data_IF_641763653938
#
_entry.id   IF_641763653938
#
_cell.length_a   1.000
_cell.length_b   1.000
_cell.length_c   1.000
_cell.angle_alpha   90.00
_cell.angle_beta   90.00
_cell.angle_gamma   90.00
#
_symmetry.space_group_name_H-M   'P 1'
#
loop_
_entity.id
_entity.type
_entity.pdbx_description
1 polymer ?
#
# COMPACT_ATOMS: atom_id res chain seq x y z
N UNK A 1 73.86 -7.90 37.42
CA UNK A 1 73.61 -8.40 36.35
C UNK A 1 74.94 -7.84 34.89
N UNK A 2 75.33 -8.56 34.33
CA UNK A 2 76.40 -7.61 33.68
C UNK A 2 75.77 -6.89 32.12
N UNK A 3 76.10 -6.11 32.00
CA UNK A 3 76.24 -5.09 30.54
C UNK A 3 75.76 -5.68 29.74
N UNK A 4 76.15 -6.72 29.50
CA UNK A 4 76.09 -7.76 28.28
C UNK A 4 74.96 -8.56 28.39
N UNK A 5 74.15 -8.84 29.74
CA UNK A 5 72.77 -9.48 29.39
C UNK A 5 71.73 -8.17 29.09
N UNK A 6 71.95 -6.91 29.25
CA UNK A 6 71.15 -5.51 28.66
C UNK A 6 71.39 -6.02 26.98
N UNK A 7 72.20 -5.88 26.54
CA UNK A 7 72.29 -5.69 25.26
C UNK A 7 72.04 -7.26 24.47
N UNK A 8 71.74 -7.99 25.27
CA UNK A 8 70.73 -8.67 24.41
C UNK A 8 69.41 -8.88 24.11
N UNK A 9 69.07 -8.23 25.40
CA UNK A 9 67.95 -8.35 25.38
C UNK A 9 67.34 -7.28 24.62
N UNK A 10 67.85 -5.92 24.33
CA UNK A 10 67.72 -5.08 23.64
C UNK A 10 67.77 -5.21 21.82
N UNK A 11 68.95 -6.20 21.98
CA UNK A 11 68.95 -7.00 20.41
C UNK A 11 67.86 -7.91 19.89
N UNK A 12 67.78 -8.63 21.51
CA UNK A 12 66.26 -9.52 20.58
C UNK A 12 65.02 -8.84 20.82
N UNK A 13 64.92 -7.69 21.24
CA UNK A 13 63.61 -6.72 21.53
C UNK A 13 63.61 -6.27 19.86
N UNK A 14 64.63 -5.87 19.45
CA UNK A 14 65.04 -5.26 18.30
C UNK A 14 65.06 -6.47 16.99
N UNK A 15 65.25 -7.23 17.03
CA UNK A 15 65.13 -8.48 16.03
C UNK A 15 63.95 -8.94 15.60
N UNK A 16 63.17 -8.81 17.31
CA UNK A 16 61.60 -9.31 17.10
C UNK A 16 60.48 -8.21 16.51
N UNK A 17 60.55 -7.30 17.00
CA UNK A 17 60.14 -5.85 16.34
C UNK A 17 60.75 -5.97 14.04
N UNK A 18 61.50 -6.03 14.10
CA UNK A 18 62.22 -6.17 12.31
C UNK A 18 61.55 -7.93 11.71
N UNK A 19 61.49 -8.97 13.06
CA UNK A 19 60.95 -9.95 12.19
C UNK A 19 59.69 -9.43 12.31
N UNK A 20 58.44 -8.98 12.86
CA UNK A 20 57.51 -8.17 13.16
C UNK A 20 57.37 -8.06 12.10
N UNK A 21 58.24 -6.59 11.49
CA UNK A 21 57.71 -5.70 10.24
C UNK A 21 57.88 -6.75 9.24
N UNK A 22 59.06 -7.62 8.67
CA UNK A 22 58.94 -8.84 7.73
C UNK A 22 57.92 -8.81 7.47
N UNK A 23 57.57 -9.56 8.73
CA UNK A 23 56.50 -10.70 8.60
C UNK A 23 54.79 -9.95 8.16
N UNK A 24 54.43 -8.73 8.50
CA UNK A 24 53.73 -7.77 8.12
C UNK A 24 54.01 -7.35 6.56
N UNK A 25 55.29 -7.11 5.80
CA UNK A 25 55.36 -6.72 4.82
C UNK A 25 55.45 -8.28 3.57
N UNK A 26 55.51 -9.64 4.39
CA UNK A 26 55.35 -10.46 3.58
C UNK A 26 53.55 -10.59 3.88
N UNK A 27 53.29 -11.01 4.50
CA UNK A 27 51.70 -11.06 4.94
C UNK A 27 50.79 -9.69 3.60
N UNK A 28 51.43 -8.45 4.05
CA UNK A 28 50.50 -7.37 2.47
C UNK A 28 51.53 -7.86 1.22
N UNK A 29 52.58 -8.25 0.62
CA UNK A 29 53.09 -8.63 -0.29
C UNK A 29 51.93 -10.07 -0.55
N UNK A 30 51.59 -11.00 0.23
CA UNK A 30 50.95 -12.21 -0.03
C UNK A 30 49.35 -11.99 -0.33
N UNK A 31 49.10 -10.52 0.38
CA UNK A 31 47.39 -10.46 0.11
C UNK A 31 47.61 -9.57 -1.08
N UNK A 32 48.49 -9.06 -1.46
CA UNK A 32 48.58 -8.16 -2.46
C UNK A 32 48.83 -8.88 -4.26
N UNK A 33 49.34 -10.45 -3.72
CA UNK A 33 49.55 -11.15 -4.96
C UNK A 33 48.61 -12.61 -4.86
N UNK A 34 47.80 -12.29 -3.89
CA UNK A 34 46.43 -12.94 -3.71
C UNK A 34 45.28 -12.32 -4.63
N UNK A 35 45.10 -10.64 -4.28
CA UNK A 35 44.07 -9.64 -4.84
C UNK A 35 44.91 -10.15 -6.38
N UNK A 36 46.08 -9.51 -6.95
CA UNK A 36 45.96 -10.03 -8.40
C UNK A 36 45.83 -11.11 -9.22
N UNK A 37 45.79 -12.25 -7.92
CA UNK A 37 45.93 -13.70 -8.48
C UNK A 37 44.18 -14.10 -8.44
N UNK A 38 43.37 -13.29 -7.76
CA UNK A 38 41.88 -13.49 -7.63
C UNK A 38 41.26 -12.27 -8.44
N UNK A 39 41.94 -11.24 -8.91
CA UNK A 39 41.29 -9.84 -10.43
C UNK A 39 40.61 -11.30 -11.04
N UNK A 40 38.70 -11.15 -10.76
CA UNK A 40 38.35 -11.64 -12.34
C UNK A 40 38.96 -11.24 -13.52
N UNK A 41 38.75 -11.47 -14.57
CA UNK A 41 39.54 -10.46 -15.69
C UNK A 41 38.09 -10.48 -16.39
N UNK A 42 36.83 -10.35 -15.64
CA UNK A 42 35.39 -9.72 -16.13
C UNK A 42 35.13 -8.40 -16.51
N UNK A 43 34.18 -8.05 -17.11
CA UNK A 43 34.07 -7.09 -17.60
C UNK A 43 33.24 -6.16 -16.11
N UNK A 44 33.56 -5.10 -16.10
CA UNK A 44 32.74 -3.90 -14.62
C UNK A 44 31.31 -4.14 -14.88
N UNK A 45 30.53 -4.52 -13.71
CA UNK A 45 29.50 -4.83 -13.74
C UNK A 45 28.78 -3.00 -12.63
N UNK A 46 27.72 -2.70 -13.30
CA UNK A 46 27.35 -1.49 -12.76
C UNK A 46 25.67 -1.84 -12.29
N UNK A 47 25.32 -1.27 -11.23
CA UNK A 47 23.95 -1.17 -10.98
C UNK A 47 23.51 0.02 -11.24
N UNK A 48 22.10 -0.29 -11.93
CA UNK A 48 21.16 1.23 -12.59
C UNK A 48 19.87 0.94 -12.18
N UNK A 49 19.12 1.64 -11.69
CA UNK A 49 17.78 1.66 -11.14
C UNK A 49 17.20 2.73 -12.10
N UNK A 50 16.00 2.02 -12.73
CA UNK A 50 15.09 3.08 -13.11
C UNK A 50 13.49 2.84 -12.40
N UNK A 51 12.62 3.86 -12.69
CA UNK A 51 11.42 3.43 -12.64
C UNK A 51 10.56 3.13 -13.98
N UNK A 52 9.68 2.69 -13.23
CA UNK A 52 8.37 2.08 -14.01
C UNK A 52 7.91 3.29 -14.82
N UNK A 53 7.85 3.29 -16.35
CA UNK A 53 7.54 4.45 -17.30
C UNK A 53 8.30 5.77 -17.05
N UNK A 54 9.88 5.53 -16.75
CA UNK A 54 10.93 6.52 -16.58
C UNK A 54 11.42 6.15 -17.84
N UNK A 55 13.03 6.41 -17.24
CA UNK A 55 13.84 6.19 -18.53
C UNK A 55 15.45 5.95 -17.99
N UNK A 56 16.03 5.50 -18.45
CA UNK A 56 17.39 5.15 -18.07
C UNK A 56 18.77 5.00 -18.83
N UNK A 57 19.63 5.28 -18.42
CA UNK A 57 21.20 5.71 -19.53
C UNK A 57 22.34 4.15 -19.25
N UNK A 58 22.23 3.81 -19.93
CA UNK A 58 23.45 2.57 -19.72
C UNK A 58 24.89 3.29 -20.21
N UNK A 59 25.77 3.44 -19.52
CA UNK A 59 26.75 4.49 -20.21
C UNK A 59 27.58 3.22 -20.48
N UNK A 60 28.35 3.30 -21.20
CA UNK A 60 29.17 2.84 -22.85
C UNK A 60 30.43 3.99 -23.20
N UNK A 61 31.31 3.72 -22.26
CA UNK A 61 32.85 5.11 -23.07
C UNK A 61 33.72 3.74 -23.70
N UNK A 62 33.88 4.22 -25.39
CA UNK A 62 34.53 3.53 -26.08
C UNK A 62 36.22 4.34 -26.46
N UNK A 63 37.41 4.23 -26.52
CA UNK A 63 38.21 4.49 -26.64
C UNK A 63 38.55 5.27 -27.87
N UNK A 64 38.35 3.88 -28.84
CA UNK A 64 38.82 3.65 -30.47
C UNK A 64 37.79 3.41 -31.30
N UNK A 65 38.42 3.93 -32.70
CA UNK A 65 36.90 3.84 -33.37
C UNK A 65 36.65 1.67 -33.79
N UNK A 66 35.11 2.37 -33.19
CA UNK A 66 34.66 1.08 -33.33
C UNK A 66 34.08 0.45 -34.49
N UNK A 67 34.19 -1.13 -34.97
CA UNK A 67 32.93 -1.19 -35.93
C UNK A 67 31.17 -0.86 -35.65
N UNK A 68 31.56 -1.55 -34.64
CA UNK A 68 29.82 -1.80 -33.75
C UNK A 68 30.14 -1.93 -32.35
N UNK A 69 29.20 -1.36 -32.04
CA UNK A 69 28.96 -1.59 -30.66
C UNK A 69 27.03 -1.58 -30.32
N UNK A 70 27.03 -2.70 -29.58
CA UNK A 70 25.50 -2.98 -29.57
C UNK A 70 25.21 -3.56 -27.54
N UNK A 71 24.12 -3.17 -27.57
CA UNK A 71 23.56 -3.84 -26.09
C UNK A 71 22.64 -4.89 -26.01
N UNK A 72 22.95 -6.11 -25.42
CA UNK A 72 22.34 -6.74 -25.18
C UNK A 72 22.12 -7.63 -24.02
N UNK A 73 20.33 -7.24 -23.68
CA UNK A 73 19.83 -8.37 -22.33
C UNK A 73 20.46 -10.00 -22.11
N UNK A 74 20.34 -10.71 -21.16
CA UNK A 74 21.23 -11.82 -20.72
C UNK A 74 21.84 -12.36 -21.11
N UNK A 75 23.17 -11.45 -21.26
CA UNK A 75 24.46 -11.67 -21.65
C UNK A 75 24.73 -12.87 -21.22
N UNK A 76 24.45 -13.46 -20.17
CA UNK A 76 25.33 -14.81 -19.31
C UNK A 76 24.12 -16.04 -19.30
N UNK A 77 23.81 -15.70 -20.66
CA UNK A 77 22.52 -16.73 -21.70
C UNK A 77 22.36 -16.66 -22.79
N UNK A 78 23.69 -17.28 -23.74
CA UNK A 78 23.28 -16.45 -25.17
C UNK A 78 22.20 -17.16 -25.66
N UNK A 79 21.62 -18.06 -25.41
CA UNK A 79 20.32 -18.80 -25.94
C UNK A 79 19.01 -17.98 -25.93
N UNK A 80 18.98 -16.76 -24.47
CA UNK A 80 18.05 -16.32 -24.11
C UNK A 80 18.44 -14.75 -24.72
N UNK A 81 19.63 -14.84 -25.16
CA UNK A 81 19.76 -13.14 -25.41
C UNK A 81 19.04 -12.22 -26.36
N UNK A 82 18.95 -11.44 -25.81
CA UNK A 82 18.01 -10.13 -26.87
C UNK A 82 18.81 -8.90 -27.35
N UNK A 83 18.75 -8.66 -28.69
CA UNK A 83 19.60 -7.38 -29.25
C UNK A 83 18.70 -6.35 -28.85
N UNK A 84 19.02 -5.71 -28.17
CA UNK A 84 18.53 -4.03 -27.61
C UNK A 84 18.61 -3.07 -28.72
N UNK A 85 19.75 -2.30 -28.73
CA UNK A 85 20.29 -1.30 -29.73
C UNK A 85 21.35 -1.75 -29.98
N UNK A 86 21.55 -1.14 -31.09
CA UNK A 86 23.33 -1.23 -31.30
C UNK A 86 23.66 0.35 -32.67
N UNK A 87 24.78 0.66 -32.83
CA UNK A 87 25.23 1.54 -33.62
C UNK A 87 26.47 0.26 -34.59
N UNK A 88 25.81 0.86 -35.72
CA UNK A 88 26.48 -0.34 -37.00
C UNK A 88 27.05 1.25 -37.99
N UNK A 89 28.44 0.39 -38.40
CA UNK A 89 28.89 1.10 -39.78
C UNK A 89 28.39 1.21 -41.09
N UNK A 90 27.37 -0.12 -40.93
CA UNK A 90 26.31 -0.24 -42.20
C UNK A 90 25.20 -0.60 -41.18
N UNK A 91 23.79 0.19 -41.65
CA UNK A 91 22.52 0.04 -41.42
C UNK A 91 22.16 -1.70 -41.40
N UNK A 92 22.00 -2.11 -39.79
CA UNK A 92 21.34 -3.16 -39.70
C UNK A 92 19.65 -2.86 -39.25
N UNK A 93 18.52 -3.19 -39.91
CA UNK A 93 17.14 -2.49 -39.31
C UNK A 93 16.81 -3.14 -38.04
N UNK A 94 17.70 -4.04 -37.89
CA UNK A 94 16.60 -5.10 -36.73
C UNK A 94 16.82 -4.49 -35.29
N UNK A 95 15.74 -4.56 -34.64
CA UNK A 95 15.29 -4.01 -33.09
C UNK A 95 14.54 -4.92 -32.61
N UNK A 96 14.73 -5.55 -31.45
CA UNK A 96 13.52 -6.66 -30.96
C UNK A 96 12.52 -6.11 -30.88
N UNK A 97 11.00 -6.55 -31.03
CA UNK A 97 10.11 -5.53 -30.90
C UNK A 97 9.40 -4.43 -29.77
N UNK A 98 10.01 -5.63 -28.76
CA UNK A 98 10.54 -5.02 -26.69
C UNK A 98 10.75 -3.73 -26.49
N UNK A 99 11.92 -3.31 -27.45
CA UNK A 99 12.90 -2.12 -27.67
C UNK A 99 12.78 -1.45 -28.87
N UNK A 100 11.65 -1.97 -29.59
CA UNK A 100 11.84 -0.61 -31.18
C UNK A 100 10.76 0.70 -30.61
N UNK A 101 11.16 2.04 -30.92
CA UNK A 101 10.35 2.98 -30.57
C UNK A 101 11.01 3.11 -28.79
N UNK A 102 11.78 2.67 -28.08
CA UNK A 102 12.23 3.17 -27.07
C UNK A 102 12.90 2.95 -26.81
N UNK A 103 14.42 3.06 -27.42
CA UNK A 103 15.89 2.87 -26.96
C UNK A 103 16.12 3.80 -28.11
N UNK A 104 17.83 4.62 -27.93
CA UNK A 104 18.25 5.38 -28.45
C UNK A 104 19.64 5.31 -28.01
N UNK A 105 20.80 5.45 -28.68
CA UNK A 105 21.91 5.96 -28.74
C UNK A 105 22.50 6.86 -28.51
N UNK A 106 22.98 7.28 -27.66
CA UNK A 106 23.65 9.30 -27.23
C UNK A 106 24.77 8.93 -27.41
N UNK A 107 25.92 10.12 -27.80
CA UNK A 107 26.72 10.15 -27.54
C UNK A 107 28.06 9.71 -28.73
N UNK A 108 27.14 9.36 -29.72
CA UNK A 108 27.52 8.75 -30.92
C UNK A 108 28.96 9.63 -31.64
N UNK A 109 29.03 11.09 -31.39
CA UNK A 109 29.72 11.60 -32.35
C UNK A 109 30.92 12.45 -31.37
N UNK A 110 30.53 11.63 -30.22
CA UNK A 110 32.04 12.07 -28.55
C UNK A 110 32.51 10.57 -28.33
N UNK A 111 32.06 9.87 -29.41
CA UNK A 111 32.60 8.16 -29.00
C UNK A 111 32.52 7.96 -27.74
N UNK A 112 31.07 8.05 -27.37
CA UNK A 112 30.50 7.36 -26.02
C UNK A 112 29.15 6.91 -26.83
N UNK A 113 28.56 6.24 -26.39
CA UNK A 113 27.95 4.82 -26.97
C UNK A 113 26.99 4.58 -26.01
N UNK A 114 26.22 5.76 -25.33
CA UNK A 114 25.31 5.29 -24.26
C UNK A 114 23.75 4.83 -24.72
N UNK A 115 23.22 4.10 -23.83
CA UNK A 115 21.75 3.38 -24.59
C UNK A 115 20.86 4.36 -23.49
N UNK A 116 20.39 4.57 -24.30
CA UNK A 116 18.75 5.46 -23.36
C UNK A 116 17.80 4.60 -23.76
N UNK A 117 17.48 3.82 -22.68
CA UNK A 117 16.03 3.28 -22.40
C UNK A 117 14.96 4.19 -21.56
N UNK A 118 13.84 4.55 -22.27
CA UNK A 118 12.64 4.89 -21.76
C UNK A 118 10.85 4.25 -22.05
N UNK A 119 10.12 4.68 -20.92
CA UNK A 119 8.11 4.12 -21.14
C UNK A 119 9.29 2.43 -20.28
N UNK A 120 10.07 2.62 -19.09
CA UNK A 120 11.16 1.35 -18.69
C UNK A 120 9.38 0.29 -17.66
N UNK A 121 9.32 -0.98 -18.26
CA UNK A 121 8.42 -1.66 -17.47
C UNK A 121 9.21 -2.72 -16.53
N UNK A 122 8.44 -3.23 -15.73
CA UNK A 122 8.76 -4.68 -14.81
C UNK A 122 10.06 -5.53 -16.03
N UNK A 123 9.41 -6.44 -16.65
CA UNK A 123 10.41 -7.06 -17.63
C UNK A 123 11.47 -6.45 -18.39
N UNK A 124 12.16 -4.83 -18.00
CA UNK A 124 12.75 -4.46 -18.35
C UNK A 124 13.91 -4.75 -17.49
N UNK A 125 14.13 -5.36 -16.31
CA UNK A 125 15.13 -5.55 -15.38
C UNK A 125 15.28 -7.03 -15.95
N UNK A 126 16.66 -6.14 -14.96
CA UNK A 126 17.63 -7.87 -15.34
C UNK A 126 19.11 -7.63 -16.11
N UNK A 127 20.06 -7.90 -16.60
CA UNK A 127 21.17 -7.94 -16.66
C UNK A 127 21.69 -7.48 -18.42
N UNK A 128 22.29 -6.31 -18.70
CA UNK A 128 22.35 -5.85 -19.89
C UNK A 128 23.94 -5.88 -20.41
N UNK A 129 24.37 -5.88 -21.16
CA UNK A 129 25.82 -5.74 -21.80
C UNK A 129 26.25 -4.83 -23.01
N UNK A 130 27.31 -4.09 -22.46
CA UNK A 130 27.80 -2.73 -23.82
C UNK A 130 29.17 -3.65 -24.42
N UNK A 131 28.55 -4.30 -25.74
CA UNK A 131 29.34 -5.51 -26.43
C UNK A 131 29.73 -4.13 -27.78
N UNK A 132 31.31 -4.30 -27.82
CA UNK A 132 32.33 -3.62 -28.36
C UNK A 132 33.16 -4.83 -29.49
N UNK A 133 32.74 -4.24 -31.23
CA UNK A 133 34.07 -4.79 -31.92
C UNK A 133 34.79 -3.90 -32.35
N UNK A 134 36.13 -4.22 -32.28
CA UNK A 134 37.08 -3.12 -32.30
C UNK A 134 38.10 -4.08 -33.30
N UNK A 135 38.11 -5.45 -32.86
CA UNK A 135 38.55 -6.47 -33.79
C UNK A 135 37.96 -7.53 -34.43
N UNK A 136 38.34 -8.72 -34.72
CA UNK A 136 37.43 -9.78 -34.88
C UNK A 136 36.89 -10.33 -34.27
N UNK A 137 36.79 -10.51 -32.74
CA UNK A 137 36.54 -10.79 -31.55
C UNK A 137 35.75 -9.60 -31.13
N UNK A 138 33.98 -10.18 -30.77
CA UNK A 138 33.70 -9.05 -29.61
C UNK A 138 34.14 -8.82 -28.71
N UNK A 139 34.09 -7.83 -27.70
CA UNK A 139 34.51 -7.98 -26.35
C UNK A 139 33.49 -6.94 -25.15
N UNK A 140 32.85 -8.01 -24.25
CA UNK A 140 31.98 -7.10 -23.31
C UNK A 140 33.20 -6.06 -22.93
N UNK A 141 32.31 -4.70 -22.75
CA UNK A 141 33.29 -3.87 -22.06
C UNK A 141 32.86 -2.98 -20.41
N UNK A 142 31.02 -3.80 -20.67
CA UNK A 142 30.50 -3.13 -19.33
C UNK A 142 29.15 -4.55 -19.07
N UNK A 143 29.22 -4.30 -18.06
CA UNK A 143 27.43 -5.29 -17.89
C UNK A 143 27.06 -4.16 -17.22
N UNK A 144 25.86 -4.30 -16.73
CA UNK A 144 24.66 -3.09 -15.98
C UNK A 144 23.97 -4.47 -15.48
N UNK A 145 23.35 -4.21 -14.47
CA UNK A 145 22.23 -4.75 -13.47
C UNK A 145 21.04 -3.68 -13.30
N UNK A 146 19.98 -3.87 -14.21
CA UNK A 146 19.18 -2.83 -14.17
C UNK A 146 18.28 -3.07 -12.86
N UNK A 147 17.77 -2.26 -12.13
CA UNK A 147 16.52 -2.73 -10.99
C UNK A 147 15.59 -1.41 -11.72
N UNK A 148 14.46 -2.10 -11.47
CA UNK A 148 13.20 -1.57 -11.56
C UNK A 148 12.69 -1.18 -10.44
N UNK A 149 11.97 -0.07 -10.20
CA UNK A 149 11.04 0.37 -9.38
C UNK A 149 9.33 0.67 -9.59
N UNK A 150 8.54 0.44 -8.90
CA UNK A 150 7.61 1.20 -8.62
C UNK A 150 6.99 1.46 -7.42
N UNK A 151 6.45 2.60 -7.43
CA UNK A 151 5.86 3.19 -5.67
C UNK A 151 4.41 2.66 -5.69
N UNK A 152 4.23 1.88 -4.72
CA UNK A 152 2.84 1.71 -4.46
C UNK A 152 1.71 2.86 -4.19
N UNK A 153 0.44 2.73 -4.46
CA UNK A 153 -0.64 3.61 -4.78
C UNK A 153 -0.67 3.61 -2.78
N UNK A 154 -1.25 4.72 -2.61
CA UNK A 154 -1.49 5.21 -1.10
C UNK A 154 -2.64 3.82 -0.77
N UNK A 155 -2.43 3.48 0.48
CA UNK A 155 -3.71 2.24 0.40
C UNK A 155 -4.83 2.95 1.12
N UNK A 156 -5.39 1.87 0.28
CA UNK A 156 -7.22 2.50 0.84
C UNK A 156 -7.73 1.51 1.57
N UNK A 157 -7.98 1.80 3.24
CA UNK A 157 -8.95 1.19 4.28
C UNK A 157 -10.33 1.35 3.62
N UNK A 158 -11.04 0.41 3.87
CA UNK A 158 -12.64 0.54 3.43
C UNK A 158 -13.36 -0.99 4.49
N UNK A 159 -14.30 -0.40 4.56
CA UNK A 159 -15.36 -1.90 5.38
C UNK A 159 -15.75 -2.52 4.58
N UNK A 160 -15.83 -3.96 5.15
CA UNK A 160 -16.17 -4.55 4.26
C UNK A 160 -17.44 -5.52 4.76
N UNK A 161 -17.80 -5.74 6.20
CA UNK A 161 -18.60 -6.54 6.93
C UNK A 161 -18.56 -5.42 8.09
N UNK A 162 -19.71 -5.67 9.26
CA UNK A 162 -19.88 -5.70 10.26
C UNK A 162 -20.75 -6.37 10.86
N UNK A 163 -20.25 -6.73 12.34
CA UNK A 163 -21.00 -7.80 12.74
C UNK A 163 -20.91 -7.78 14.07
N UNK A 164 -22.58 -8.11 14.89
CA UNK A 164 -22.41 -7.76 16.51
C UNK A 164 -22.65 -9.01 16.86
N UNK A 165 -22.31 -8.95 18.09
CA UNK A 165 -21.96 -10.43 18.98
C UNK A 165 -22.88 -10.92 19.34
N UNK A 166 -23.76 -10.14 19.97
CA UNK A 166 -24.62 -10.40 20.45
C UNK A 166 -24.60 -10.75 21.98
N UNK A 167 -24.04 -10.16 22.28
CA UNK A 167 -23.16 -9.73 23.85
C UNK A 167 -23.38 -8.19 24.18
N UNK A 168 -23.42 -7.65 22.98
CA UNK A 168 -22.56 -6.27 22.92
C UNK A 168 -21.40 -5.95 22.62
N UNK A 169 -20.68 -7.02 21.95
CA UNK A 169 -19.36 -6.57 21.25
C UNK A 169 -19.57 -6.77 19.63
N UNK A 170 -19.23 -5.75 19.24
CA UNK A 170 -19.32 -5.38 17.45
C UNK A 170 -18.17 -5.43 16.90
N UNK A 171 -17.91 -6.29 16.07
CA UNK A 171 -16.99 -6.57 15.01
C UNK A 171 -16.63 -6.40 13.52
N UNK A 172 -15.92 -5.63 13.44
CA UNK A 172 -15.75 -4.57 12.24
C UNK A 172 -14.33 -5.50 11.18
N UNK A 173 -14.78 -6.23 10.18
CA UNK A 173 -13.89 -6.52 9.22
C UNK A 173 -13.57 -5.50 7.76
N UNK A 174 -12.53 -4.92 7.87
CA UNK A 174 -11.59 -3.60 7.41
C UNK A 174 -10.90 -4.39 5.86
N UNK A 175 -10.71 -3.96 4.75
CA UNK A 175 -9.96 -4.29 3.84
C UNK A 175 -8.74 -3.35 3.44
N UNK A 176 -7.52 -3.53 3.78
CA UNK A 176 -6.83 -2.74 3.36
C UNK A 176 -6.16 -3.00 1.32
N UNK A 177 -6.01 -2.48 0.55
CA UNK A 177 -5.87 -2.48 -1.02
C UNK A 177 -4.77 -1.51 -1.24
N UNK A 178 -3.43 -1.82 -1.28
CA UNK A 178 -2.28 -0.90 -2.58
C UNK A 178 -2.48 -1.64 -3.34
N UNK A 179 -1.45 -1.06 -4.61
CA UNK A 179 -1.64 -1.38 -6.10
C UNK A 179 -0.43 -0.40 -6.37
N UNK A 180 0.10 -0.81 -7.76
CA UNK A 180 0.65 -0.51 -8.47
C UNK A 180 2.61 -0.23 -8.45
N UNK A 181 2.77 -1.00 -7.12
CA UNK A 181 4.04 -0.83 -6.54
C UNK A 181 5.01 -2.89 -7.42
N UNK A 182 6.41 -2.39 -6.90
CA UNK A 182 7.56 -3.50 -7.80
C UNK A 182 8.69 -2.67 -6.78
N UNK A 183 9.51 -3.63 -6.29
CA UNK A 183 9.25 -5.13 -6.06
C UNK A 183 8.41 -5.29 -4.92
N UNK A 184 7.40 -6.44 -4.90
CA UNK A 184 6.35 -7.05 -4.02
C UNK A 184 6.93 -6.96 -2.45
N UNK A 185 5.77 -6.26 -1.72
CA UNK A 185 6.02 -5.96 -0.33
C UNK A 185 4.95 -6.07 0.66
N UNK A 186 5.34 -6.14 1.90
CA UNK A 186 4.33 -6.49 2.98
C UNK A 186 3.24 -5.46 3.20
N UNK A 187 2.24 -5.47 3.62
CA UNK A 187 1.29 -5.18 4.36
C UNK A 187 1.09 -4.89 5.61
N UNK A 188 1.16 -3.40 5.90
CA UNK A 188 0.98 -3.84 7.71
C UNK A 188 0.36 -3.00 8.12
N UNK A 189 -0.26 -3.18 9.47
CA UNK A 189 -1.33 -2.75 10.01
C UNK A 189 -1.50 -1.90 11.07
N UNK A 190 -1.35 -0.51 11.28
CA UNK A 190 -0.86 0.23 12.55
C UNK A 190 -2.09 0.84 13.44
N UNK A 191 -2.40 0.45 14.46
CA UNK A 191 -3.93 0.65 15.21
C UNK A 191 -3.36 1.86 16.15
N UNK A 192 -4.04 3.23 16.67
CA UNK A 192 -3.83 4.23 17.69
C UNK A 192 -4.75 3.88 18.63
N UNK A 193 -4.73 3.82 19.79
CA UNK A 193 -5.47 3.61 20.67
C UNK A 193 -5.15 3.40 22.20
N UNK A 194 -6.00 3.36 23.20
CA UNK A 194 -5.46 3.03 24.34
C UNK A 194 -5.51 1.58 24.84
N UNK A 195 -4.06 1.69 26.19
CA UNK A 195 -3.27 0.27 25.88
C UNK A 195 -4.02 -1.07 26.31
N UNK A 196 -4.91 -1.31 25.70
CA UNK A 196 -4.43 -3.29 25.29
C UNK A 196 -5.12 -3.69 24.26
N UNK A 197 -4.21 -3.95 23.06
CA UNK A 197 -4.58 -4.65 21.41
C UNK A 197 -6.46 -4.86 21.50
N UNK A 198 -6.84 -3.92 21.03
CA UNK A 198 -7.41 -4.07 19.81
C UNK A 198 -6.92 -5.51 19.38
N UNK A 199 -7.96 -6.60 19.43
CA UNK A 199 -7.59 -7.82 18.59
C UNK A 199 -7.75 -7.89 17.06
N UNK A 200 -6.72 -7.30 16.39
CA UNK A 200 -6.71 -7.23 15.25
C UNK A 200 -5.97 -8.58 14.96
N UNK A 201 -7.35 -9.20 14.35
CA UNK A 201 -6.87 -10.62 13.69
C UNK A 201 -7.16 -10.46 11.99
N UNK A 202 -5.53 -10.53 11.63
CA UNK A 202 -5.39 -10.55 10.30
C UNK A 202 -5.70 -11.45 9.92
N UNK A 203 -6.35 -11.44 8.43
CA UNK A 203 -6.83 -12.17 7.45
C UNK A 203 -5.46 -12.78 7.11
N UNK A 204 -5.32 -13.86 5.83
CA UNK A 204 -4.49 -14.14 5.10
C UNK A 204 -4.01 -12.56 3.95
N UNK A 205 -2.90 -12.57 3.86
CA UNK A 205 -2.32 -11.52 2.70
C UNK A 205 -2.09 -11.66 1.75
N UNK A 206 -2.84 -11.01 0.29
CA UNK A 206 -3.33 -11.39 -1.15
C UNK A 206 -1.94 -10.87 -1.80
N UNK A 207 -1.38 -11.01 -2.65
CA UNK A 207 -0.61 -10.80 -3.54
C UNK A 207 -1.30 -11.30 -4.61
N UNK A 208 -0.57 -10.61 -6.03
CA UNK A 208 -0.47 -10.84 -7.09
C UNK A 208 0.13 -9.48 -8.07
N UNK A 209 0.62 -10.20 -9.19
CA UNK A 209 1.01 -9.54 -9.90
C UNK A 209 0.43 -9.00 -11.46
N UNK A 210 -0.12 -7.91 -11.63
CA UNK A 210 -0.54 -7.56 -13.17
C UNK A 210 0.17 -8.22 -14.19
N UNK A 211 -0.46 -8.50 -15.16
CA UNK A 211 -0.14 -9.87 -16.39
C UNK A 211 0.85 -8.96 -17.24
N UNK A 212 0.61 -7.46 -17.97
CA UNK A 212 0.84 -7.12 -18.80
C UNK A 212 2.05 -6.02 -18.03
N UNK A 213 1.72 -5.39 -17.17
CA UNK A 213 2.69 -4.06 -16.71
C UNK A 213 3.76 -4.67 -15.60
N UNK A 214 3.08 -5.72 -14.86
CA UNK A 214 4.38 -6.82 -14.08
C UNK A 214 4.33 -6.03 -12.54
N UNK A 215 3.56 -5.07 -12.27
CA UNK A 215 3.63 -4.20 -11.21
C UNK A 215 2.58 -5.05 -10.30
N UNK A 216 2.85 -5.00 -8.96
CA UNK A 216 2.07 -5.80 -7.67
C UNK A 216 0.65 -5.27 -7.05
N UNK A 217 -0.33 -5.91 -6.80
CA UNK A 217 -1.55 -5.23 -5.56
C UNK A 217 -1.55 -6.43 -4.76
N UNK A 218 -1.37 -5.81 -3.79
CA UNK A 218 -1.43 -6.09 -2.48
C UNK A 218 -2.89 -6.28 -1.34
N UNK A 219 -3.54 -7.13 -0.83
CA UNK A 219 -4.86 -6.50 -0.44
C UNK A 219 -4.86 -7.39 0.69
N UNK A 220 -5.29 -7.50 2.08
CA UNK A 220 -5.59 -7.70 3.19
C UNK A 220 -6.73 -7.54 3.77
N UNK A 221 -7.35 -8.24 4.77
CA UNK A 221 -8.34 -8.16 5.37
C UNK A 221 -8.45 -8.58 6.86
N UNK A 222 -8.21 -7.64 7.73
CA UNK A 222 -8.48 -7.79 9.14
C UNK A 222 -9.60 -7.46 9.63
N UNK A 223 -9.46 -8.30 11.05
CA UNK A 223 -11.15 -8.30 11.93
C UNK A 223 -10.60 -7.47 13.18
N UNK A 224 -11.49 -6.30 13.53
CA UNK A 224 -11.12 -6.06 14.84
C UNK A 224 -12.48 -6.02 15.49
N UNK A 225 -12.26 -6.94 16.79
CA UNK A 225 -13.66 -6.52 17.80
C UNK A 225 -13.71 -5.22 19.16
N UNK A 226 -14.16 -4.50 18.32
CA UNK A 226 -14.81 -3.28 19.63
C UNK A 226 -15.34 -3.04 20.87
N UNK A 227 -13.67 -2.45 21.35
CA UNK A 227 -14.15 -2.27 23.01
C UNK A 227 -14.13 -0.49 23.56
N UNK A 228 -13.15 -0.12 22.49
CA UNK A 228 -13.11 1.67 22.37
C UNK A 228 -12.64 1.89 21.25
N UNK A 229 -12.91 3.43 20.47
CA UNK A 229 -12.92 4.12 19.49
C UNK A 229 -11.53 4.17 19.15
N UNK A 230 -11.43 3.87 17.57
CA UNK A 230 -9.96 3.78 17.56
C UNK A 230 -9.58 3.95 16.50
N UNK A 231 -8.03 4.51 15.59
CA UNK A 231 -7.91 4.95 14.44
C UNK A 231 -7.09 3.49 13.97
N UNK A 232 -7.03 3.59 12.36
CA UNK A 232 -6.15 2.94 11.98
C UNK A 232 -5.08 3.08 10.72
N UNK A 233 -4.13 2.68 10.13
CA UNK A 233 -3.70 3.09 9.12
C UNK A 233 -3.02 1.57 8.34
N UNK A 234 -2.99 1.75 7.33
CA UNK A 234 -2.07 0.57 6.72
C UNK A 234 -1.13 1.06 5.88
N UNK A 235 -0.10 1.00 5.89
CA UNK A 235 1.12 0.90 5.12
C UNK A 235 1.68 -0.46 4.31
N UNK A 236 2.45 -0.13 3.05
CA UNK A 236 2.92 -0.99 2.18
C UNK A 236 3.86 -0.24 1.38
N UNK A 237 5.29 -0.93 1.03
CA UNK A 237 6.14 -0.15 0.57
C UNK A 237 6.63 1.15 0.78
N UNK A 238 6.11 1.58 2.57
CA UNK A 238 6.72 3.31 2.28
C UNK A 238 5.68 4.01 2.29
N UNK A 239 4.25 3.99 1.81
CA UNK A 239 3.26 4.05 1.38
C UNK A 239 1.90 4.20 2.96
N UNK A 240 1.50 5.12 3.07
CA UNK A 240 0.76 4.68 4.52
C UNK A 240 -0.99 5.74 4.13
N UNK A 241 -1.76 4.85 4.64
CA UNK A 241 -3.20 5.25 4.24
C UNK A 241 -3.29 6.08 4.95
N UNK A 242 -4.36 7.44 5.31
CA UNK A 242 -4.76 8.06 6.23
C UNK A 242 -4.88 7.20 7.29
N UNK A 243 -5.60 8.40 8.25
CA UNK A 243 -6.38 6.98 10.04
C UNK A 243 -7.46 7.27 9.21
N UNK A 244 -8.07 5.90 9.59
CA UNK A 244 -9.36 5.63 9.38
C UNK A 244 -10.35 5.20 11.24
N UNK A 245 -10.62 6.18 11.15
CA UNK A 245 -11.88 5.76 12.36
C UNK A 245 -12.74 4.64 12.59
N UNK A 246 -12.44 3.80 13.38
CA UNK A 246 -13.38 2.15 13.86
C UNK A 246 -13.92 2.24 15.22
N UNK A 247 -14.96 1.85 15.43
CA UNK A 247 -15.42 1.45 16.49
C UNK A 247 -16.03 2.92 16.88
N UNK A 248 -16.41 3.64 16.00
CA UNK A 248 -17.56 4.95 16.83
C UNK A 248 -19.10 4.33 16.73
N UNK A 249 -19.56 5.02 17.43
CA UNK A 249 -21.04 4.85 17.76
C UNK A 249 -21.49 5.51 16.20
N UNK A 250 -22.01 4.00 15.60
CA UNK A 250 -22.82 4.87 13.95
C UNK A 250 -23.81 5.71 14.68
N UNK A 251 -23.96 7.29 14.19
CA UNK A 251 -24.66 7.55 14.34
C UNK A 251 -26.18 7.29 14.15
N UNK A 252 -26.93 6.50 15.13
CA UNK A 252 -28.52 6.22 14.64
C UNK A 252 -29.29 6.45 13.83
N UNK A 253 -29.33 5.59 12.77
CA UNK A 253 -30.34 6.48 11.75
C UNK A 253 -31.02 7.08 11.79
N UNK A 254 -30.97 8.17 10.86
CA UNK A 254 -31.92 9.29 11.21
C UNK A 254 -33.51 8.26 11.25
N UNK A 255 -33.67 6.98 11.00
CA UNK A 255 -35.19 6.03 11.59
C UNK A 255 -35.31 6.46 13.18
N UNK A 256 -34.05 5.86 13.88
CA UNK A 256 -34.71 5.94 15.39
C UNK A 256 -34.56 7.35 15.75
N UNK A 257 -33.83 8.19 15.56
CA UNK A 257 -34.43 10.00 15.51
C UNK A 257 -35.76 10.60 15.32
N UNK A 258 -35.95 9.99 13.77
CA UNK A 258 -37.25 10.26 13.83
C UNK A 258 -38.12 9.49 14.06
N UNK A 259 -37.94 8.16 14.68
CA UNK A 259 -38.92 7.11 15.36
C UNK A 259 -39.35 7.93 16.81
N UNK A 260 -38.58 8.21 17.56
CA UNK A 260 -38.44 8.66 18.67
C UNK A 260 -39.30 9.80 19.05
N UNK A 261 -38.87 10.93 17.99
CA UNK A 261 -39.42 12.60 17.67
C UNK A 261 -41.50 12.16 17.43
N UNK A 262 -41.64 11.22 16.48
CA UNK A 262 -43.13 10.89 15.97
C UNK A 262 -43.74 10.01 17.56
N UNK A 263 -42.97 9.38 18.48
CA UNK A 263 -43.41 8.98 19.63
C UNK A 263 -43.89 9.53 20.31
N UNK A 264 -42.99 11.12 20.87
CA UNK A 264 -42.76 11.81 21.53
C UNK A 264 -44.30 12.54 21.40
N UNK A 265 -44.66 13.30 20.10
CA UNK A 265 -45.47 14.22 19.44
C UNK A 265 -46.39 13.46 19.55
N UNK A 266 -46.72 11.89 19.51
CA UNK A 266 -47.99 11.20 19.66
C UNK A 266 -48.24 11.37 21.59
N UNK A 267 -47.29 10.86 21.98
CA UNK A 267 -48.20 11.32 23.56
C UNK A 267 -48.16 12.95 23.96
N UNK A 268 -47.57 13.76 23.29
CA UNK A 268 -48.01 14.92 23.52
C UNK A 268 -49.34 15.57 23.29
N UNK A 269 -50.01 14.93 22.07
CA UNK A 269 -51.32 14.86 21.48
C UNK A 269 -52.40 14.28 22.56
N UNK A 270 -51.52 13.11 23.09
CA UNK A 270 -52.75 11.99 23.95
C UNK A 270 -52.99 12.75 24.87
N UNK A 271 -51.51 13.68 25.55
CA UNK A 271 -51.77 14.25 26.90
C UNK A 271 -53.04 15.72 26.75
N UNK A 272 -52.62 16.37 25.62
CA UNK A 272 -53.15 17.47 25.50
C UNK A 272 -54.88 17.14 25.34
N UNK A 273 -55.25 16.30 24.57
CA UNK A 273 -57.00 15.06 24.41
C UNK A 273 -57.50 15.00 25.99
N UNK A 274 -56.65 14.24 26.73
CA UNK A 274 -56.97 14.05 27.85
C UNK A 274 -57.23 15.17 28.73
N UNK A 275 -56.21 16.41 28.75
CA UNK A 275 -56.14 17.60 29.43
C UNK A 275 -57.79 18.21 28.69
N UNK A 276 -58.23 18.37 27.57
CA UNK A 276 -59.29 18.93 27.19
C UNK A 276 -60.68 18.32 28.00
N UNK A 277 -60.48 16.86 27.43
CA UNK A 277 -61.71 16.14 28.30
C UNK A 277 -62.33 16.53 29.54
N UNK A 278 -61.06 16.46 30.43
CA UNK A 278 -61.15 17.05 32.03
C UNK A 278 -61.40 18.35 31.92
N UNK A 279 -60.91 19.36 31.08
CA UNK A 279 -61.71 20.82 31.40
C UNK A 279 -63.34 20.88 30.74
N UNK A 280 -63.26 20.38 29.33
CA UNK A 280 -64.72 20.19 29.17
C UNK A 280 -65.68 19.48 30.01
N UNK A 281 -65.33 18.12 30.36
CA UNK A 281 -65.89 17.59 31.70
C UNK A 281 -66.52 18.27 33.06
N UNK A 282 -65.66 19.10 33.57
CA UNK A 282 -65.64 19.82 34.20
C UNK A 282 -66.99 21.55 34.37
N UNK A 283 -67.62 21.70 32.88
CA UNK A 283 -67.91 22.41 32.73
C UNK A 283 -69.49 21.92 32.35
N UNK A 284 -70.01 20.64 32.87
CA UNK A 284 -71.21 19.64 32.60
C UNK A 284 -72.13 19.22 33.81
N UNK A 285 -71.69 19.92 35.00
CA UNK A 285 -72.24 20.43 36.22
C UNK A 285 -73.15 21.73 36.54
N UNK A 286 -74.56 21.17 36.16
CA UNK A 286 -75.21 22.44 36.41
C UNK A 286 -76.26 22.09 37.46
N UNK A 287 -76.10 22.66 39.11
CA UNK A 287 -76.84 23.13 39.91
C UNK A 287 -78.18 23.52 39.65
N UNK A 288 -79.70 22.67 39.53
CA UNK A 288 -80.85 23.00 39.55
C UNK A 288 -81.37 23.40 40.83
N UNK A 289 -81.60 24.29 41.38
CA UNK A 289 -82.42 24.49 42.65
C UNK A 289 -83.84 24.67 42.53
N UNK A 290 -84.62 24.28 43.69
CA UNK A 290 -86.04 23.81 43.66
C UNK A 290 -86.89 25.04 43.98
N UNK A 291 -87.80 25.42 43.37
CA UNK A 291 -88.40 26.32 43.59
C UNK A 291 -90.27 25.87 42.89
N UNK A 292 -91.27 25.34 43.75
CA UNK A 292 -92.69 25.39 43.13
C UNK A 292 -93.32 26.40 42.59
N UNK A 293 -94.53 26.10 42.13
CA UNK A 293 -95.76 26.01 42.28
C UNK A 293 -96.41 26.04 41.13
N UNK A 294 -98.35 25.61 41.94
CA UNK A 294 -99.27 24.95 41.42
C UNK A 294 -100.14 25.66 40.72
N UNK A 295 -101.25 25.07 40.56
CA UNK A 295 -103.10 24.83 40.02
C UNK A 295 -103.30 25.64 38.65
N UNK A 296 -104.36 25.24 37.80
CA UNK A 296 -105.29 23.62 38.03
C UNK A 296 -106.15 23.99 36.60
N UNK A 297 -106.75 22.77 36.61
CA UNK A 297 -107.93 22.75 35.70
C UNK A 297 -108.16 22.00 34.54
N UNK A 298 -108.83 20.86 34.23
CA UNK A 298 -110.14 20.25 33.52
C UNK A 298 -110.12 19.86 31.96
N UNK A 299 -109.98 18.39 32.26
CA UNK A 299 -110.56 17.52 31.70
C UNK A 299 -111.40 17.64 30.03
N UNK A 300 -112.43 16.79 29.34
CA UNK A 300 -112.01 16.04 28.51
C UNK A 300 -111.95 15.48 27.38
N UNK A 301 -112.01 14.70 26.18
CA UNK A 301 -112.60 13.42 25.62
C UNK A 301 -112.21 12.98 24.17
N UNK A 302 -111.35 11.88 24.09
CA UNK A 302 -112.05 10.83 23.46
C UNK A 302 -111.98 11.04 21.90
N UNK A 303 -112.05 9.75 20.86
CA UNK A 303 -111.53 8.26 20.93
C UNK A 303 -110.63 7.78 19.57
N UNK A 304 -110.35 6.77 19.59
CA UNK A 304 -109.74 6.31 18.49
C UNK A 304 -110.69 5.58 17.85
N UNK A 305 -110.54 4.80 16.74
CA UNK A 305 -110.01 3.49 16.45
C UNK A 305 -109.13 3.19 15.36
N UNK A 306 -108.00 1.95 15.47
CA UNK A 306 -108.35 0.75 15.62
C UNK A 306 -108.61 -0.09 14.36
N UNK A 307 -107.26 -0.65 13.51
CA UNK A 307 -107.51 -1.61 12.60
C UNK A 307 -106.38 -2.11 11.95
N UNK A 308 -105.54 -3.58 11.50
CA UNK A 308 -106.17 -4.75 12.20
C UNK A 308 -105.84 -5.62 11.11
N UNK A 309 -104.75 -6.51 10.77
CA UNK A 309 -104.50 -7.76 10.01
C UNK A 309 -104.22 -7.53 8.97
N UNK A 310 -102.63 -8.03 7.92
CA UNK A 310 -102.46 -9.47 8.07
C UNK A 310 -100.84 -9.49 8.02
#
# INVERSE_FOLDING_TARGET
MSVWQVNYECIFHFTLEILRYNMCLLFLLILSALRAAFSDDGAPVQDVEGRVGGSVLLGCNVSLPVKLVYFQKNCKKPEESIFVNGFYSRPGDYIHPQYKNRTSLIGKDSKEYSLKMWNLTVSDEGDYCCIVMTGPVPNTVVEFNLTVTAPFSIPTVTIKSRSDGGDGTESWALQCLSSGGYPPDVLNWTVFGKENSVLLQEGVSKSYADKHSGVWTINQTATFNCTHPANITCSVGGATSPPFSICTDTPSSPEYTVIIAVVLLFLFILVVVIILIRVCGRQQLPEVELATVETDQLKPADPCPAESFL
#
